data_IF_893559003322
#
_entry.id   IF_893559003322
#
_cell.length_a   1.000
_cell.length_b   1.000
_cell.length_c   1.000
_cell.angle_alpha   90.00
_cell.angle_beta   90.00
_cell.angle_gamma   90.00
#
_symmetry.space_group_name_H-M   'P 1'
#
loop_
_entity.id
_entity.type
_entity.pdbx_description
1 polymer ?
#
# COMPACT_ATOMS: atom_id res chain seq x y z
N UNK A 1 13.13 -22.06 -10.54
CA UNK A 1 11.65 -21.19 -10.50
C UNK A 1 10.91 -22.10 -9.54
N UNK A 2 10.75 -21.09 -8.82
CA UNK A 2 9.42 -21.48 -7.67
C UNK A 2 8.28 -20.97 -7.65
N UNK A 3 6.96 -21.16 -6.96
CA UNK A 3 6.11 -21.01 -6.92
C UNK A 3 5.44 -20.87 -5.53
N UNK A 4 5.24 -19.40 -5.39
CA UNK A 4 4.64 -19.60 -3.98
C UNK A 4 3.22 -18.91 -4.10
N UNK A 5 1.96 -19.57 -3.41
CA UNK A 5 0.57 -19.05 -3.22
C UNK A 5 0.52 -18.12 -1.88
N UNK A 6 0.39 -16.87 -2.49
CA UNK A 6 0.24 -15.88 -1.67
C UNK A 6 -0.73 -15.19 -1.47
N UNK A 7 -0.75 -13.91 -0.75
CA UNK A 7 -2.09 -13.16 -0.62
C UNK A 7 -1.44 -11.94 -1.30
N UNK A 8 -1.74 -11.34 -1.64
CA UNK A 8 -1.24 -9.67 -1.90
C UNK A 8 -2.45 -8.55 -2.17
N UNK A 9 -1.79 -7.87 -1.42
CA UNK A 9 -2.36 -6.36 -1.22
C UNK A 9 -1.96 -5.38 -2.08
N UNK A 10 -3.00 -4.48 -2.66
CA UNK A 10 -2.34 -3.51 -3.72
C UNK A 10 -2.95 -2.67 -2.97
N UNK A 11 -2.39 -1.30 -2.99
CA UNK A 11 -2.88 -0.08 -3.12
C UNK A 11 -2.29 1.17 -3.56
N UNK A 12 -3.15 2.19 -3.96
CA UNK A 12 -2.57 3.38 -4.48
C UNK A 12 -3.22 4.49 -4.23
N UNK A 13 -3.35 5.55 -4.30
CA UNK A 13 -4.40 7.07 -3.53
C UNK A 13 -5.37 7.66 -5.22
N UNK A 14 -6.44 7.33 -4.78
CA UNK A 14 -7.49 7.76 -5.80
C UNK A 14 -7.23 9.25 -6.05
N UNK A 15 -6.99 9.35 -7.53
CA UNK A 15 -7.05 10.66 -8.32
C UNK A 15 -6.13 11.26 -7.64
N UNK A 16 -4.95 10.88 -7.64
CA UNK A 16 -3.34 11.18 -7.12
C UNK A 16 -3.18 12.00 -7.85
N UNK A 17 -3.30 11.95 -9.55
CA UNK A 17 -2.56 12.87 -10.44
C UNK A 17 -3.64 14.87 -10.19
N UNK A 18 -4.96 14.23 -9.51
CA UNK A 18 -5.84 15.93 -9.44
C UNK A 18 -5.02 16.64 -8.24
N UNK A 19 -4.33 15.57 -7.20
CA UNK A 19 -4.01 16.08 -6.12
C UNK A 19 -2.59 16.86 -6.69
N UNK A 20 -2.02 16.02 -7.22
CA UNK A 20 -0.67 16.94 -7.36
C UNK A 20 -0.83 18.23 -8.55
N UNK A 21 -2.05 17.95 -9.41
CA UNK A 21 -2.08 19.13 -10.08
C UNK A 21 -2.56 20.41 -9.39
N UNK A 22 -3.57 19.97 -7.85
CA UNK A 22 -3.70 21.05 -7.15
C UNK A 22 -2.35 21.47 -6.35
N UNK A 23 -1.70 20.72 -6.23
CA UNK A 23 -0.76 21.55 -4.68
C UNK A 23 -0.15 20.44 -4.81
N UNK A 24 1.29 20.42 -5.67
CA UNK A 24 2.39 19.14 -5.70
C UNK A 24 3.02 19.27 -4.38
N UNK A 25 3.72 20.09 -4.00
CA UNK A 25 4.27 19.99 -2.49
C UNK A 25 3.29 19.31 -1.20
N UNK A 26 2.27 20.07 -1.13
CA UNK A 26 1.18 19.32 -0.25
C UNK A 26 0.96 17.87 -0.33
N UNK A 27 0.86 17.36 -1.41
CA UNK A 27 0.35 16.32 -2.11
C UNK A 27 1.77 15.25 -1.84
N UNK A 28 2.33 15.67 -2.37
CA UNK A 28 3.84 14.60 -2.16
C UNK A 28 4.10 14.61 -0.34
N UNK A 29 3.94 15.86 0.17
CA UNK A 29 4.51 15.62 1.81
C UNK A 29 3.15 14.92 2.16
N UNK A 30 1.97 15.27 2.17
CA UNK A 30 1.09 14.17 2.58
C UNK A 30 1.48 12.92 2.17
N UNK A 31 1.30 12.34 1.17
CA UNK A 31 1.95 10.75 0.45
C UNK A 31 3.04 10.20 1.18
N UNK A 32 4.14 11.34 1.53
CA UNK A 32 5.24 10.70 2.14
C UNK A 32 4.50 10.43 3.55
N UNK A 33 3.85 11.09 4.59
CA UNK A 33 3.54 10.91 5.61
C UNK A 33 2.44 9.62 5.73
N UNK A 34 1.74 9.60 4.73
CA UNK A 34 0.46 8.09 4.78
C UNK A 34 1.44 6.80 4.45
N UNK A 35 2.23 7.18 3.64
CA UNK A 35 3.40 6.00 3.47
C UNK A 35 4.37 5.26 4.46
N UNK A 36 4.34 5.98 5.09
CA UNK A 36 5.37 5.78 6.80
C UNK A 36 3.53 4.70 7.34
N UNK A 37 2.40 5.45 7.67
CA UNK A 37 1.98 4.47 8.42
C UNK A 37 1.48 3.27 7.49
N UNK A 38 1.33 3.72 6.21
CA UNK A 38 1.10 1.62 5.31
C UNK A 38 1.96 1.03 5.88
N UNK A 39 3.71 1.73 5.60
CA UNK A 39 4.61 0.86 5.91
C UNK A 39 4.95 0.11 7.27
N UNK A 40 4.26 0.71 8.20
CA UNK A 40 4.36 -0.19 9.34
C UNK A 40 3.18 -0.69 9.87
N UNK A 41 1.67 -0.10 8.94
CA UNK A 41 0.47 -1.28 9.21
C UNK A 41 1.16 -2.16 8.27
N UNK A 42 1.75 -2.42 7.41
CA UNK A 42 2.31 -3.73 6.25
C UNK A 42 2.76 -4.55 7.11
N UNK A 43 3.98 -3.76 7.96
CA UNK A 43 5.03 -4.79 8.95
C UNK A 43 4.75 -5.56 10.72
N UNK A 44 3.81 -5.14 10.77
CA UNK A 44 2.84 -5.19 11.97
C UNK A 44 2.55 -6.25 12.21
N UNK A 45 2.01 -7.09 10.65
CA UNK A 45 1.54 -8.04 10.35
C UNK A 45 1.76 -8.77 9.43
N UNK A 46 3.47 -8.79 9.54
CA UNK A 46 4.37 -9.59 8.66
C UNK A 46 4.03 -9.97 7.34
N UNK A 47 3.82 -8.52 6.90
CA UNK A 47 3.98 -8.31 5.09
C UNK A 47 5.00 -7.59 4.87
N UNK A 48 5.26 -7.90 3.38
CA UNK A 48 6.42 -7.68 2.97
C UNK A 48 6.30 -7.10 1.68
N UNK A 49 6.62 -5.73 1.75
CA UNK A 49 6.51 -5.01 0.59
C UNK A 49 7.38 -5.23 -0.83
N UNK A 50 7.23 -5.73 -1.98
CA UNK A 50 7.80 -6.06 -2.91
C UNK A 50 7.53 -5.09 -3.84
N UNK A 51 7.15 -4.05 -3.92
CA UNK A 51 6.46 -3.10 -4.91
C UNK A 51 6.74 -1.61 -4.38
N UNK A 52 6.65 -0.92 -5.24
CA UNK A 52 6.12 0.51 -4.58
C UNK A 52 6.89 1.33 -6.05
N UNK A 53 5.80 2.07 -6.45
CA UNK A 53 5.93 3.25 -7.86
C UNK A 53 5.37 4.37 -7.48
N UNK A 54 6.03 5.54 -7.10
CA UNK A 54 4.97 6.68 -6.92
C UNK A 54 3.85 6.11 -5.67
N UNK A 55 2.99 6.25 -6.02
CA UNK A 55 1.54 6.34 -5.11
C UNK A 55 1.32 5.17 -4.94
N UNK A 56 1.86 3.91 -5.46
CA UNK A 56 1.04 3.03 -4.94
C UNK A 56 2.25 1.77 -4.39
N UNK A 57 2.02 0.76 -3.65
CA UNK A 57 2.32 -0.09 -2.72
C UNK A 57 2.02 -1.50 -3.60
N UNK A 58 2.55 -2.34 -3.11
CA UNK A 58 2.45 -3.77 -3.43
C UNK A 58 3.06 -4.63 -2.32
N UNK A 59 2.76 -5.53 -1.69
CA UNK A 59 2.68 -6.61 -0.17
C UNK A 59 2.69 -7.77 -0.74
N UNK A 60 3.01 -8.87 0.19
CA UNK A 60 2.62 -9.62 -0.06
C UNK A 60 2.06 -10.43 1.55
N UNK A 61 1.80 -11.15 1.94
CA UNK A 61 1.25 -11.85 3.70
C UNK A 61 1.37 -13.21 3.20
N UNK A 62 1.26 -13.95 4.20
CA UNK A 62 1.11 -15.21 4.49
C UNK A 62 0.05 -15.74 4.35
N UNK A 63 -0.82 -15.24 4.89
CA UNK A 63 -1.75 -14.99 5.41
C UNK A 63 -3.11 -14.28 4.76
N UNK A 64 -4.12 -14.35 4.51
CA UNK A 64 -5.81 -13.95 3.64
C UNK A 64 -5.92 -12.56 4.95
N UNK A 65 -6.19 -13.37 6.35
CA UNK A 65 -6.24 -13.19 7.49
C UNK A 65 -5.85 -11.84 7.50
N UNK A 66 -4.33 -11.69 7.80
CA UNK A 66 -3.54 -10.68 7.83
C UNK A 66 -3.33 -9.52 6.82
N UNK A 67 -3.92 -9.95 5.87
CA UNK A 67 -3.74 -8.73 4.16
C UNK A 67 -5.21 -8.17 4.53
N UNK A 68 -6.41 -8.41 4.74
CA UNK A 68 -7.06 -8.19 4.99
C UNK A 68 -7.31 -7.28 6.65
N UNK A 69 -6.88 -7.80 7.75
CA UNK A 69 -6.61 -6.59 8.77
C UNK A 69 -5.52 -5.62 8.34
N UNK A 70 -4.31 -5.84 7.48
CA UNK A 70 -3.94 -4.65 7.39
C UNK A 70 -4.49 -3.87 6.41
N UNK A 71 -5.60 -4.53 5.66
CA UNK A 71 -6.31 -3.13 4.82
C UNK A 71 -6.97 -2.33 5.27
N UNK A 72 -8.02 -3.36 6.13
CA UNK A 72 -8.98 -2.50 7.52
C UNK A 72 -8.47 -1.72 8.32
N UNK A 73 -6.96 -1.85 8.80
CA UNK A 73 -6.45 -0.71 9.87
C UNK A 73 -5.97 0.52 9.19
N UNK A 74 -5.27 0.47 7.58
CA UNK A 74 -4.85 1.30 6.97
C UNK A 74 -6.07 2.27 6.69
N UNK A 75 -7.54 1.81 6.12
CA UNK A 75 -8.57 2.71 5.89
C UNK A 75 -8.84 3.03 6.82
N UNK A 76 -8.76 2.30 8.57
CA UNK A 76 -9.38 3.48 9.04
C UNK A 76 -8.24 4.05 9.91
N UNK A 77 -7.03 4.59 9.43
CA UNK A 77 -6.25 5.38 10.12
C UNK A 77 -5.95 6.37 8.85
N UNK A 78 -6.59 6.19 7.75
CA UNK A 78 -6.37 7.36 6.41
C UNK A 78 -7.98 8.03 7.16
N UNK A 79 -9.20 7.35 7.40
CA UNK A 79 -10.20 7.49 7.68
C UNK A 79 -9.98 8.86 9.16
N UNK A 80 -9.58 8.71 9.54
CA UNK A 80 -9.11 9.31 11.07
C UNK A 80 -8.35 10.43 11.15
N UNK A 81 -7.62 10.30 10.16
CA UNK A 81 -6.55 11.31 9.38
C UNK A 81 -7.27 12.49 8.81
N UNK A 82 -8.04 12.10 7.41
CA UNK A 82 -8.81 12.57 6.97
C UNK A 82 -10.07 13.44 7.49
N UNK A 83 -10.20 13.15 8.51
CA UNK A 83 -11.73 14.08 9.40
C UNK A 83 -11.05 14.90 10.04
N UNK A 84 -9.63 14.69 10.06
CA UNK A 84 -8.65 16.29 10.38
C UNK A 84 -8.30 17.32 9.44
N UNK A 85 -8.97 17.09 8.54
CA UNK A 85 -7.95 17.55 7.38
C UNK A 85 -9.34 18.55 6.52
N UNK A 86 -8.87 19.30 5.51
CA UNK A 86 -9.72 20.39 4.62
C UNK A 86 -9.91 19.17 3.70
N UNK A 87 -11.09 19.22 3.19
CA UNK A 87 -11.63 18.09 2.03
C UNK A 87 -9.76 18.24 0.96
N UNK A 88 -9.84 19.61 0.47
CA UNK A 88 -8.76 18.96 -0.84
C UNK A 88 -7.53 18.93 0.17
N UNK A 89 -6.85 18.73 0.86
CA UNK A 89 -5.55 17.91 1.33
C UNK A 89 -6.42 16.53 1.90
N UNK A 90 -7.28 16.37 1.73
CA UNK A 90 -7.75 14.12 2.40
C UNK A 90 -7.17 13.73 1.03
N UNK A 91 -6.30 12.64 1.20
CA UNK A 91 -6.15 11.58 0.44
C UNK A 91 -7.00 10.48 0.51
N UNK A 92 -7.52 10.06 -0.65
CA UNK A 92 -8.13 8.50 -0.18
C UNK A 92 -7.29 7.50 -0.86
N UNK A 93 -7.31 6.27 0.06
CA UNK A 93 -6.98 4.75 -0.79
C UNK A 93 -7.95 3.99 -1.79
N UNK A 94 -7.37 3.58 -2.81
CA UNK A 94 -7.90 2.04 -2.70
C UNK A 94 -6.96 0.81 -2.15
N UNK A 95 -7.63 -0.31 -1.53
CA UNK A 95 -7.28 -1.18 -1.37
C UNK A 95 -7.49 -2.59 -2.05
N UNK A 96 -6.63 -3.17 -2.76
CA UNK A 96 -7.15 -4.39 -3.29
C UNK A 96 -6.39 -5.83 -2.44
N UNK A 97 -7.14 -6.90 -2.26
CA UNK A 97 -6.90 -8.18 -1.57
C UNK A 97 -6.72 -9.06 -2.42
N UNK A 98 -6.10 -9.54 -2.82
CA UNK A 98 -6.32 -11.03 -4.06
C UNK A 98 -5.22 -11.99 -3.44
N UNK A 99 -5.82 -13.47 -3.82
CA UNK A 99 -4.56 -14.69 -3.72
C UNK A 99 -3.87 -14.37 -5.00
N UNK A 100 -2.56 -14.69 -4.91
CA UNK A 100 -1.67 -14.75 -6.52
C UNK A 100 -0.72 -15.81 -6.24
N UNK A 101 -0.22 -16.07 -7.52
CA UNK A 101 1.28 -16.71 -7.36
C UNK A 101 1.94 -16.58 -7.91
N UNK A 102 2.95 -16.23 -6.84
CA UNK A 102 4.32 -15.47 -7.38
C UNK A 102 5.22 -16.87 -7.29
N UNK A 103 6.16 -15.80 -8.61
CA UNK A 103 7.07 -17.04 -9.03
C UNK A 103 8.45 -16.31 -8.86
N UNK A 104 9.01 -17.42 -8.36
CA UNK A 104 10.56 -16.91 -7.97
C UNK A 104 12.08 -17.71 -9.23
N UNK A 105 12.56 -16.88 -8.73
CA UNK A 105 13.59 -17.19 -9.68
C UNK A 105 15.18 -17.59 -8.50
N UNK A 106 15.47 -18.60 -8.88
CA UNK A 106 16.90 -19.00 -7.85
C UNK A 106 17.89 -17.65 -8.38
N UNK A 107 18.07 -17.50 -6.94
CA UNK A 107 19.74 -16.65 -6.99
C UNK A 107 20.59 -16.58 -7.99
N UNK A 108 20.56 -17.61 -8.38
CA UNK A 108 21.81 -18.00 -8.83
C UNK A 108 21.83 -18.01 -10.34
N UNK A 109 22.49 -17.57 -10.45
CA UNK A 109 22.07 -16.67 -11.19
C UNK A 109 21.28 -16.31 -12.38
N UNK A 110 20.86 -16.39 -11.64
CA UNK A 110 20.22 -16.15 -12.19
C UNK A 110 20.57 -15.85 -13.11
N UNK A 111 19.75 -16.70 -12.92
CA UNK A 111 19.16 -16.49 -13.04
C UNK A 111 19.10 -16.18 -13.51
#
# INVERSE_FOLDING_TARGET
MERKLSTILALDVVDFSKLMASDEDIALSNLRQRREIIDEAIHALDGRIFGSAGDSVIAEFASPVRAVETAVNIQAKMQAINENLPEHQRMKFRVGVNIGCLLYTSPSPRD
#
